data_IF_191933667302
#
_entry.id   IF_191933667302
#
_cell.length_a   1.000
_cell.length_b   1.000
_cell.length_c   1.000
_cell.angle_alpha   90.00
_cell.angle_beta   90.00
_cell.angle_gamma   90.00
#
_symmetry.space_group_name_H-M   'P 1'
#
loop_
_entity.id
_entity.type
_entity.pdbx_description
1 polymer ?
#
# COMPACT_ATOMS: atom_id res chain seq x y z
N UNK A 1 2.31 -77.79 -2.75
CA UNK A 1 1.12 -77.35 -3.64
C UNK A 1 1.23 -76.45 -4.51
N UNK A 2 0.73 -77.17 -5.82
CA UNK A 2 0.48 -76.08 -7.01
C UNK A 2 0.66 -75.23 -7.29
N UNK A 3 1.68 -75.11 -8.78
CA UNK A 3 1.27 -74.87 -10.08
C UNK A 3 0.60 -73.33 -10.47
N UNK A 4 0.78 -72.83 -11.67
CA UNK A 4 0.44 -71.99 -12.43
C UNK A 4 1.99 -70.33 -12.56
N UNK A 5 2.92 -70.17 -12.94
CA UNK A 5 2.99 -70.80 -14.30
C UNK A 5 2.23 -69.44 -15.35
N UNK A 6 3.19 -68.81 -16.04
CA UNK A 6 2.81 -67.55 -16.99
C UNK A 6 2.85 -66.57 -16.94
N UNK A 7 3.24 -65.54 -17.44
CA UNK A 7 4.64 -65.45 -18.41
C UNK A 7 4.97 -63.70 -18.71
N UNK A 8 6.02 -63.28 -18.55
CA UNK A 8 6.90 -63.01 -19.50
C UNK A 8 6.57 -62.06 -20.58
N UNK A 9 7.39 -60.54 -20.99
CA UNK A 9 8.35 -60.76 -21.76
C UNK A 9 9.67 -60.05 -21.07
N UNK A 10 11.22 -60.88 -21.21
CA UNK A 10 12.05 -60.34 -20.75
C UNK A 10 12.75 -59.85 -22.29
N UNK A 11 13.83 -58.76 -22.47
CA UNK A 11 14.96 -58.64 -22.61
C UNK A 11 15.77 -57.02 -22.69
N UNK A 12 16.97 -56.91 -21.98
CA UNK A 12 18.02 -57.44 -21.63
C UNK A 12 19.21 -56.89 -21.63
N UNK A 13 19.88 -56.94 -21.18
CA UNK A 13 21.40 -56.02 -20.45
C UNK A 13 21.96 -55.98 -22.20
N UNK A 14 23.07 -55.35 -22.15
CA UNK A 14 23.77 -55.26 -23.15
C UNK A 14 24.62 -53.70 -22.61
N UNK A 15 25.85 -53.62 -22.09
CA UNK A 15 27.37 -53.80 -21.97
C UNK A 15 27.80 -52.75 -23.14
N UNK A 16 27.88 -51.51 -22.71
CA UNK A 16 28.20 -50.51 -23.82
C UNK A 16 29.49 -50.75 -24.84
N UNK A 17 28.81 -50.39 -25.76
CA UNK A 17 30.00 -49.74 -26.89
C UNK A 17 30.31 -48.62 -27.13
N UNK A 18 31.64 -47.84 -26.71
CA UNK A 18 32.10 -46.90 -27.09
C UNK A 18 32.66 -47.02 -28.47
N UNK A 19 31.45 -46.80 -29.14
CA UNK A 19 32.10 -46.50 -30.45
C UNK A 19 32.33 -44.63 -30.82
N UNK A 20 33.54 -44.58 -30.85
CA UNK A 20 33.98 -43.23 -31.11
C UNK A 20 33.20 -42.22 -32.31
N UNK A 21 32.71 -41.22 -32.39
CA UNK A 21 32.35 -39.98 -33.04
C UNK A 21 31.91 -38.99 -32.56
N UNK A 22 32.47 -37.94 -32.93
CA UNK A 22 32.49 -36.65 -32.16
C UNK A 22 31.11 -36.02 -32.49
N UNK A 23 30.34 -36.27 -31.42
CA UNK A 23 28.99 -35.26 -31.82
C UNK A 23 29.41 -34.20 -30.14
N UNK A 24 29.71 -33.03 -30.72
CA UNK A 24 29.41 -31.94 -29.37
C UNK A 24 27.59 -31.70 -29.81
N UNK A 25 27.34 -31.34 -28.86
CA UNK A 25 26.33 -31.52 -28.00
C UNK A 25 25.84 -30.26 -28.77
N UNK A 26 25.33 -29.96 -30.33
CA UNK A 26 24.42 -28.75 -30.55
C UNK A 26 23.46 -28.08 -29.19
N UNK A 27 23.66 -27.09 -28.90
CA UNK A 27 22.74 -26.43 -27.81
C UNK A 27 21.47 -26.29 -28.70
N UNK A 28 21.32 -26.60 -30.22
CA UNK A 28 20.03 -26.51 -30.28
C UNK A 28 19.02 -27.26 -29.81
N UNK A 29 19.33 -27.88 -28.80
CA UNK A 29 18.00 -29.38 -28.57
C UNK A 29 17.94 -29.33 -27.00
N UNK A 30 18.85 -28.12 -26.45
CA UNK A 30 18.20 -27.86 -25.16
C UNK A 30 16.83 -27.06 -25.53
N UNK A 31 15.45 -27.50 -25.07
CA UNK A 31 14.50 -26.90 -25.19
C UNK A 31 14.79 -26.02 -23.73
N UNK A 32 14.68 -24.99 -23.94
CA UNK A 32 14.95 -24.20 -22.23
C UNK A 32 13.84 -24.37 -21.50
N UNK A 33 14.12 -24.65 -20.37
CA UNK A 33 13.72 -25.87 -19.16
C UNK A 33 12.78 -25.01 -18.49
N UNK A 34 12.44 -23.41 -18.64
CA UNK A 34 12.16 -23.07 -18.40
C UNK A 34 11.42 -21.97 -18.37
N UNK A 35 10.03 -21.45 -18.89
CA UNK A 35 9.22 -20.25 -18.96
C UNK A 35 9.97 -19.44 -18.52
N UNK A 36 10.54 -18.57 -18.87
CA UNK A 36 10.72 -16.99 -17.99
C UNK A 36 10.29 -16.39 -17.97
N UNK A 37 9.70 -16.38 -17.19
CA UNK A 37 8.83 -15.06 -16.26
C UNK A 37 9.20 -13.80 -16.78
N UNK A 38 8.69 -12.71 -16.95
CA UNK A 38 9.13 -11.42 -16.53
C UNK A 38 8.29 -10.47 -16.15
N UNK A 39 8.75 -9.77 -15.41
CA UNK A 39 8.42 -8.64 -14.28
C UNK A 39 9.24 -7.26 -14.37
N UNK A 40 8.51 -6.30 -14.77
CA UNK A 40 8.89 -4.97 -14.61
C UNK A 40 8.19 -4.21 -13.73
N UNK A 41 8.86 -3.61 -12.90
CA UNK A 41 8.33 -2.10 -11.80
C UNK A 41 8.48 -0.89 -12.29
N UNK A 42 7.85 -0.54 -12.38
CA UNK A 42 7.43 0.70 -12.51
C UNK A 42 7.86 2.40 -11.23
N UNK A 43 8.96 2.49 -11.43
CA UNK A 43 9.40 3.19 -9.79
C UNK A 43 9.55 4.97 -9.94
N UNK A 44 8.87 5.90 -8.73
CA UNK A 44 9.38 7.09 -9.04
C UNK A 44 10.33 7.95 -8.02
N UNK A 45 11.38 6.72 -8.26
CA UNK A 45 12.71 7.29 -7.61
C UNK A 45 13.43 7.84 -7.96
N UNK A 46 13.95 9.22 -7.89
CA UNK A 46 14.59 10.51 -8.57
C UNK A 46 15.89 11.07 -8.70
N UNK A 47 16.25 9.95 -7.22
CA UNK A 47 17.84 10.13 -7.11
C UNK A 47 18.65 8.35 -7.30
N UNK A 48 20.14 8.96 -7.48
CA UNK A 48 20.32 7.91 -7.84
C UNK A 48 20.84 6.49 -6.58
N UNK A 49 20.56 7.26 -5.65
CA UNK A 49 20.30 6.58 -4.60
C UNK A 49 19.38 5.13 -4.29
N UNK A 50 18.18 6.08 -4.29
CA UNK A 50 16.89 5.46 -4.10
C UNK A 50 16.39 4.63 -5.67
N UNK A 51 17.17 4.95 -6.43
CA UNK A 51 17.23 4.33 -8.40
C UNK A 51 18.18 2.86 -7.69
N UNK A 52 19.05 2.58 -7.28
CA UNK A 52 20.24 2.33 -6.96
C UNK A 52 19.75 0.86 -6.06
N UNK A 53 18.57 1.48 -4.97
CA UNK A 53 18.38 0.75 -4.09
C UNK A 53 16.96 -0.04 -4.85
N UNK A 54 15.88 0.47 -5.41
CA UNK A 54 15.20 0.16 -6.47
C UNK A 54 15.33 -1.06 -7.20
N UNK A 55 16.31 -0.95 -7.85
CA UNK A 55 17.29 -1.98 -8.88
C UNK A 55 17.51 -3.50 -7.96
N UNK A 56 18.56 -2.92 -6.72
CA UNK A 56 18.90 -4.10 -6.01
C UNK A 56 17.48 -4.58 -5.36
N UNK A 57 16.89 -4.35 -5.11
CA UNK A 57 15.11 -5.01 -4.56
C UNK A 57 14.83 -5.74 -5.36
N UNK A 58 14.49 -5.37 -6.45
CA UNK A 58 14.12 -5.51 -8.04
C UNK A 58 14.67 -7.17 -8.69
N UNK A 59 16.04 -6.59 -8.39
CA UNK A 59 17.06 -7.71 -8.52
C UNK A 59 16.89 -9.17 -7.99
N UNK A 60 17.03 -8.45 -6.60
CA UNK A 60 17.32 -9.87 -5.19
C UNK A 60 15.83 -10.56 -5.70
N UNK A 61 14.86 -10.42 -5.38
CA UNK A 61 13.31 -10.65 -5.54
C UNK A 61 13.52 -11.80 -6.86
N UNK A 62 13.79 -10.89 -8.18
CA UNK A 62 14.09 -11.50 -9.29
C UNK A 62 14.65 -12.98 -9.33
N UNK A 63 16.06 -12.72 -9.15
CA UNK A 63 17.13 -13.80 -8.68
C UNK A 63 16.48 -15.30 -7.64
N UNK A 64 15.63 -14.73 -6.27
CA UNK A 64 14.87 -15.62 -5.87
C UNK A 64 14.11 -16.58 -5.99
N UNK A 65 13.48 -16.07 -7.19
CA UNK A 65 11.88 -16.73 -8.27
C UNK A 65 12.02 -16.95 -9.48
N UNK A 66 13.63 -16.89 -9.92
CA UNK A 66 14.00 -17.08 -11.29
C UNK A 66 13.31 -16.55 -12.24
N UNK A 67 13.10 -15.11 -12.25
CA UNK A 67 12.61 -14.40 -13.03
C UNK A 67 13.23 -13.50 -13.67
N UNK A 68 13.25 -12.26 -14.94
CA UNK A 68 13.70 -11.64 -15.39
C UNK A 68 12.99 -10.26 -15.15
N UNK A 69 14.07 -9.33 -15.01
CA UNK A 69 13.04 -8.23 -14.30
C UNK A 69 13.73 -7.10 -15.06
N UNK A 70 13.30 -5.83 -14.90
CA UNK A 70 13.54 -4.40 -15.80
C UNK A 70 12.87 -3.80 -14.51
N UNK A 71 13.44 -2.27 -14.52
CA UNK A 71 12.76 -1.11 -13.50
C UNK A 71 13.05 0.08 -14.67
N UNK A 72 11.42 0.50 -14.68
CA UNK A 72 11.43 1.83 -15.31
C UNK A 72 10.66 2.64 -14.51
N UNK A 73 11.38 3.87 -14.85
CA UNK A 73 11.31 5.23 -14.24
C UNK A 73 10.21 6.40 -14.62
N UNK A 74 8.81 6.04 -13.92
CA UNK A 74 7.97 7.15 -14.44
C UNK A 74 8.23 8.64 -14.54
N UNK A 75 9.45 9.36 -14.02
CA UNK A 75 9.79 10.57 -14.54
C UNK A 75 9.51 10.92 -16.08
N UNK A 76 10.17 9.84 -16.92
CA UNK A 76 10.51 9.63 -18.25
C UNK A 76 9.09 9.38 -18.69
N UNK A 77 8.63 10.40 -19.56
CA UNK A 77 6.90 10.08 -20.16
C UNK A 77 6.83 9.58 -21.24
N UNK A 78 8.03 9.12 -21.87
CA UNK A 78 8.22 8.01 -22.76
C UNK A 78 8.79 6.78 -22.05
N UNK A 79 8.99 6.16 -20.99
CA UNK A 79 9.12 5.41 -20.52
C UNK A 79 8.24 4.58 -20.12
N UNK A 80 7.22 4.91 -20.19
CA UNK A 80 6.05 3.78 -19.34
C UNK A 80 5.32 3.29 -20.97
N UNK A 81 5.38 3.72 -21.89
CA UNK A 81 4.64 3.44 -23.03
C UNK A 81 5.54 2.13 -23.26
N UNK A 82 7.38 2.32 -23.04
CA UNK A 82 8.04 1.17 -23.41
C UNK A 82 7.72 -0.10 -22.22
N UNK A 83 7.42 -0.05 -21.24
CA UNK A 83 7.04 -1.11 -20.37
C UNK A 83 6.83 -2.07 -21.16
N UNK A 84 5.63 -1.83 -21.93
CA UNK A 84 4.70 -2.69 -22.50
C UNK A 84 5.67 -3.45 -23.73
N UNK A 85 6.74 -2.85 -23.83
CA UNK A 85 7.06 -3.41 -25.30
C UNK A 85 8.45 -4.30 -25.16
N UNK A 86 8.97 -4.64 -23.52
CA UNK A 86 10.13 -5.36 -23.09
C UNK A 86 9.31 -6.93 -23.77
N UNK A 87 10.51 -7.70 -24.41
CA UNK A 87 10.06 -8.76 -24.72
C UNK A 87 10.00 -10.09 -23.56
N UNK A 88 8.25 -10.79 -23.82
CA UNK A 88 8.00 -11.42 -22.60
C UNK A 88 7.96 -10.97 -21.15
N UNK A 89 7.25 -9.93 -21.51
CA UNK A 89 6.91 -9.07 -20.30
C UNK A 89 5.18 -9.79 -19.74
N UNK A 90 5.14 -10.07 -18.46
CA UNK A 90 4.27 -10.86 -18.08
C UNK A 90 3.36 -9.97 -16.94
N UNK A 91 4.37 -9.52 -16.38
CA UNK A 91 3.84 -8.43 -14.96
C UNK A 91 4.26 -7.09 -14.67
N UNK A 92 3.50 -6.47 -14.78
CA UNK A 92 3.79 -5.03 -14.46
C UNK A 92 3.59 -4.89 -12.81
N UNK A 93 4.52 -4.30 -12.10
CA UNK A 93 3.98 -3.50 -10.11
C UNK A 93 4.39 -2.31 -10.61
N UNK A 94 3.55 -1.33 -10.07
CA UNK A 94 3.20 -0.12 -10.27
C UNK A 94 2.63 0.75 -8.96
N UNK A 95 3.22 1.69 -8.36
CA UNK A 95 2.31 2.84 -7.62
C UNK A 95 0.73 2.96 -8.75
N UNK A 96 -0.41 2.88 -7.87
CA UNK A 96 -1.60 3.13 -8.79
C UNK A 96 -2.39 4.61 -9.59
N UNK A 97 -1.31 5.26 -8.71
CA UNK A 97 -1.50 7.17 -8.77
C UNK A 97 -0.17 7.01 -10.34
N UNK A 98 0.50 6.28 -10.61
CA UNK A 98 1.48 6.66 -11.83
C UNK A 98 0.65 7.07 -12.86
N UNK A 99 0.59 8.12 -13.57
CA UNK A 99 0.33 8.69 -14.45
C UNK A 99 0.20 7.61 -15.56
N UNK A 100 -1.19 7.69 -16.27
CA UNK A 100 -1.44 6.78 -17.32
C UNK A 100 -1.26 5.03 -16.74
N UNK A 101 -1.16 4.62 -16.16
CA UNK A 101 -1.23 3.22 -15.77
C UNK A 101 -2.26 2.54 -16.05
N UNK A 102 -3.08 3.21 -15.56
CA UNK A 102 -4.51 2.47 -16.12
C UNK A 102 -4.86 1.83 -17.43
N UNK A 103 -4.73 3.11 -17.94
CA UNK A 103 -5.03 3.33 -19.65
C UNK A 103 -4.20 2.45 -20.52
N UNK A 104 -3.39 1.78 -19.92
CA UNK A 104 -1.51 1.13 -20.52
C UNK A 104 -2.45 -0.12 -20.00
N UNK A 105 -2.96 -0.66 -18.85
CA UNK A 105 -3.71 -1.59 -18.34
C UNK A 105 -4.90 -2.07 -19.16
N UNK A 106 -5.56 -0.73 -19.63
CA UNK A 106 -6.65 -1.35 -20.90
C UNK A 106 -6.57 -1.36 -21.83
N UNK A 107 -5.46 -1.16 -22.78
CA UNK A 107 -4.48 -1.44 -24.01
C UNK A 107 -3.86 -2.63 -23.57
N UNK A 108 -3.73 -3.20 -22.76
CA UNK A 108 -2.67 -4.72 -22.53
C UNK A 108 -3.29 -5.47 -21.57
N UNK A 109 -4.42 -6.24 -22.19
CA UNK A 109 -5.30 -7.16 -21.75
C UNK A 109 -4.47 -8.60 -21.24
N UNK A 110 -3.57 -8.69 -22.27
CA UNK A 110 -2.60 -9.94 -22.10
C UNK A 110 -1.31 -9.80 -21.01
N UNK A 111 -1.36 -8.53 -20.61
CA UNK A 111 -0.43 -8.19 -19.44
C UNK A 111 -0.85 -7.76 -18.07
N UNK A 112 -0.34 -8.76 -16.72
CA UNK A 112 -0.83 -8.06 -15.52
C UNK A 112 -0.54 -7.15 -14.93
N UNK A 113 -1.28 -6.41 -13.79
CA UNK A 113 -1.14 -5.75 -13.21
C UNK A 113 -1.14 -5.18 -12.21
N UNK A 114 -0.18 -5.38 -11.08
CA UNK A 114 -0.62 -5.30 -9.68
C UNK A 114 0.13 -3.53 -9.57
N UNK A 115 -1.51 -2.87 -9.04
CA UNK A 115 -1.20 -1.80 -8.83
C UNK A 115 -1.23 -1.20 -7.18
N UNK A 116 -0.24 -0.63 -6.97
CA UNK A 116 0.29 -0.34 -5.33
C UNK A 116 -1.03 1.23 -4.74
N UNK A 117 -1.32 1.19 -3.89
CA UNK A 117 -1.70 2.70 -3.17
C UNK A 117 -3.72 1.54 -3.08
N UNK A 118 -4.57 2.80 -2.15
CA UNK A 118 -5.79 2.71 -1.89
C UNK A 118 -6.39 3.48 -2.89
N UNK A 119 -7.60 2.88 -3.49
CA UNK A 119 -8.26 2.87 -4.95
C UNK A 119 -9.18 2.27 -4.90
N UNK A 120 -9.82 2.67 -5.39
CA UNK A 120 -11.40 1.84 -5.73
C UNK A 120 -11.34 0.33 -6.63
N UNK A 121 -11.98 -0.14 -6.20
CA UNK A 121 -12.36 -1.81 -6.72
C UNK A 121 -11.47 -1.78 -8.29
N UNK A 122 -10.84 -2.85 -8.82
CA UNK A 122 -9.85 -2.90 -9.86
C UNK A 122 -11.37 -3.23 -10.88
N UNK A 123 -11.58 -2.41 -11.76
CA UNK A 123 -12.37 -3.14 -13.00
C UNK A 123 -12.14 -3.57 -14.18
N UNK A 124 -10.66 -4.40 -14.75
CA UNK A 124 -10.11 -4.82 -15.62
C UNK A 124 -9.89 -5.96 -14.79
N UNK A 125 -9.86 -7.22 -15.52
CA UNK A 125 -9.67 -8.28 -15.43
C UNK A 125 -8.38 -8.56 -15.15
N UNK A 126 -7.50 -7.90 -15.80
CA UNK A 126 -5.76 -8.46 -15.73
C UNK A 126 -5.44 -7.03 -14.57
N UNK A 127 -5.79 -6.52 -13.85
CA UNK A 127 -5.48 -5.31 -12.87
C UNK A 127 -5.95 -6.15 -11.54
N UNK A 128 -5.77 -5.81 -10.81
CA UNK A 128 -5.20 -6.39 -8.80
C UNK A 128 -4.91 -4.68 -8.43
N UNK A 129 -5.03 -4.38 -7.32
CA UNK A 129 -4.95 -3.74 -6.44
C UNK A 129 -4.26 -3.77 -4.76
N UNK A 130 -2.73 -3.86 -4.44
CA UNK A 130 -2.27 -3.63 -3.62
C UNK A 130 -2.35 -2.82 -2.49
N UNK A 131 -3.18 -3.66 -1.43
CA UNK A 131 -3.60 -2.26 -0.35
C UNK A 131 -3.25 -2.45 1.06
N UNK A 132 -3.12 -1.52 1.67
CA UNK A 132 -2.72 -1.96 3.26
C UNK A 132 -4.03 -2.47 3.74
N UNK A 133 -3.66 -2.74 4.89
CA UNK A 133 -4.91 -3.40 6.15
C UNK A 133 -5.73 -1.61 6.65
N UNK A 134 -6.77 -1.19 5.77
CA UNK A 134 -7.10 0.00 6.28
C UNK A 134 -7.38 -0.27 7.46
N UNK A 135 -8.00 -0.88 8.35
CA UNK A 135 -8.46 -0.92 9.75
C UNK A 135 -7.33 -0.76 10.48
N UNK A 136 -5.96 -1.70 10.53
CA UNK A 136 -4.57 -1.40 11.19
C UNK A 136 -4.19 0.23 10.77
N UNK A 137 -4.02 0.66 9.76
CA UNK A 137 -3.85 1.71 9.05
C UNK A 137 -4.55 2.89 9.68
N UNK A 138 -6.21 3.00 9.71
CA UNK A 138 -7.04 4.03 10.44
C UNK A 138 -6.59 4.13 11.97
N UNK A 139 -6.52 3.07 12.73
CA UNK A 139 -6.39 2.69 13.96
C UNK A 139 -4.78 3.61 14.79
N UNK A 140 -3.98 3.40 13.49
CA UNK A 140 -2.91 4.00 14.03
C UNK A 140 -2.52 5.26 13.78
N UNK A 141 -3.32 5.71 12.61
CA UNK A 141 -3.36 7.00 12.44
C UNK A 141 -4.17 7.47 13.48
N UNK A 142 -5.03 7.65 13.92
CA UNK A 142 -5.38 8.09 15.22
C UNK A 142 -5.05 7.80 16.30
N UNK A 143 -4.12 6.97 16.60
CA UNK A 143 -3.21 6.91 17.85
C UNK A 143 -1.97 7.96 17.77
N UNK A 144 -1.21 7.89 16.13
CA UNK A 144 -0.47 8.76 16.03
C UNK A 144 -0.77 10.57 16.01
N UNK A 145 -2.23 10.88 15.82
CA UNK A 145 -2.40 12.26 15.90
C UNK A 145 -2.82 12.41 17.13
N UNK A 146 -3.34 11.12 17.85
CA UNK A 146 -3.38 12.07 19.07
C UNK A 146 -2.27 12.16 19.86
N UNK A 147 -1.34 11.38 19.69
CA UNK A 147 0.01 11.79 20.71
C UNK A 147 0.96 12.48 19.67
N UNK A 148 0.51 13.04 19.23
CA UNK A 148 1.16 14.92 18.37
C UNK A 148 0.44 16.08 18.66
N UNK A 149 -0.61 15.19 18.80
CA UNK A 149 -2.01 16.70 19.70
C UNK A 149 -1.62 16.21 21.09
N UNK A 150 -1.06 15.45 22.16
CA UNK A 150 -0.73 15.08 23.19
C UNK A 150 -0.69 16.77 24.15
N UNK A 151 -0.01 17.42 23.85
CA UNK A 151 0.36 19.18 24.73
C UNK A 151 -1.29 20.10 24.17
N UNK A 152 -2.07 19.60 23.36
CA UNK A 152 -3.42 20.68 23.35
C UNK A 152 -4.18 20.26 23.70
N UNK A 153 -4.68 20.71 24.53
CA UNK A 153 -5.94 20.61 25.56
C UNK A 153 -7.56 20.84 24.29
N UNK A 154 -7.44 20.99 22.92
CA UNK A 154 -8.18 21.30 21.84
C UNK A 154 -8.34 19.69 20.88
N UNK A 155 -9.37 19.29 20.60
CA UNK A 155 -9.44 17.92 19.87
C UNK A 155 -8.33 18.18 18.55
N UNK A 156 -8.03 16.91 18.39
CA UNK A 156 -6.79 17.03 16.64
C UNK A 156 -7.56 17.23 15.43
N UNK A 157 -7.51 17.49 14.24
CA UNK A 157 -8.71 17.58 13.48
C UNK A 157 -8.49 16.53 11.91
N UNK A 158 -9.85 15.44 11.73
CA UNK A 158 -9.78 15.03 10.88
C UNK A 158 -9.97 15.53 9.33
N UNK A 159 -9.36 15.67 8.40
CA UNK A 159 -9.89 16.16 7.01
C UNK A 159 -10.79 15.03 6.57
N UNK A 160 -12.09 15.48 5.87
CA UNK A 160 -12.80 14.62 5.56
C UNK A 160 -13.34 14.93 4.01
N UNK A 161 -13.91 14.04 2.63
CA UNK A 161 -14.82 14.54 2.09
C UNK A 161 -16.12 14.86 2.42
N UNK A 162 -17.14 14.12 3.30
CA UNK A 162 -18.23 14.35 3.69
C UNK A 162 -18.16 14.04 4.95
N UNK A 163 -18.38 14.40 6.01
CA UNK A 163 -18.90 14.25 7.50
C UNK A 163 -19.27 12.68 7.86
N UNK A 164 -18.70 11.64 8.54
CA UNK A 164 -18.51 10.34 8.78
C UNK A 164 -19.68 10.25 10.02
N UNK A 165 -20.28 9.50 10.02
CA UNK A 165 -21.35 9.14 10.54
C UNK A 165 -20.48 8.28 11.73
N UNK A 166 -21.15 8.19 13.02
CA UNK A 166 -20.52 7.63 14.14
C UNK A 166 -20.94 5.85 14.00
N UNK A 167 -21.29 5.20 13.11
CA UNK A 167 -21.01 4.22 12.69
C UNK A 167 -20.44 3.88 10.97
N UNK A 168 -19.63 4.68 11.01
CA UNK A 168 -19.03 4.83 9.87
C UNK A 168 -17.59 4.19 10.66
N UNK A 169 -17.38 2.94 9.28
CA UNK A 169 -16.02 2.17 9.90
C UNK A 169 -14.42 2.34 9.78
N UNK A 170 -14.56 3.70 9.14
CA UNK A 170 -13.26 4.16 8.82
C UNK A 170 -12.81 5.58 9.92
N UNK A 171 -14.21 5.84 10.30
CA UNK A 171 -14.08 6.52 11.60
C UNK A 171 -14.34 5.94 12.65
N UNK A 172 -14.91 4.92 12.78
CA UNK A 172 -14.76 4.17 14.06
C UNK A 172 -13.32 3.66 14.56
N UNK A 173 -12.31 3.69 13.44
CA UNK A 173 -10.80 3.11 13.52
C UNK A 173 -9.61 4.15 13.79
N UNK A 174 -10.42 5.31 13.38
CA UNK A 174 -10.04 6.84 13.75
C UNK A 174 -9.81 7.02 15.38
N UNK A 175 -11.41 6.88 15.72
CA UNK A 175 -11.71 7.00 17.07
C UNK A 175 -11.04 5.86 17.77
N UNK A 176 -10.96 4.22 17.85
CA UNK A 176 -10.17 3.66 18.41
C UNK A 176 -8.61 4.14 18.71
N UNK A 177 -8.13 4.61 17.48
CA UNK A 177 -6.64 5.13 17.53
C UNK A 177 -6.64 5.81 18.48
N UNK A 178 -7.69 6.69 18.72
CA UNK A 178 -7.78 8.27 19.49
C UNK A 178 -7.63 7.45 21.02
N UNK A 179 -9.04 6.99 21.40
CA UNK A 179 -8.75 6.11 22.97
C UNK A 179 -8.00 5.34 23.33
N UNK A 180 -7.06 4.79 22.56
CA UNK A 180 -6.38 4.16 22.58
C UNK A 180 -4.93 5.02 23.41
N UNK A 181 -4.64 6.03 22.65
CA UNK A 181 -4.17 7.01 23.05
C UNK A 181 -4.40 7.58 24.75
N UNK A 182 -5.08 7.38 25.18
CA UNK A 182 -6.01 8.03 26.43
C UNK A 182 -6.31 9.13 26.17
N UNK A 183 -7.15 9.27 25.07
CA UNK A 183 -7.99 10.77 25.18
C UNK A 183 -9.16 10.03 24.95
N UNK A 184 -10.22 11.07 25.67
CA UNK A 184 -11.58 11.20 26.13
C UNK A 184 -12.31 12.24 24.64
N UNK A 185 -11.74 13.39 24.48
CA UNK A 185 -12.03 14.16 23.72
C UNK A 185 -12.89 13.59 22.26
N UNK A 186 -13.74 14.43 21.30
CA UNK A 186 -13.77 13.80 19.51
C UNK A 186 -12.78 14.49 18.83
N UNK A 187 -12.06 13.81 18.77
CA UNK A 187 -12.02 14.11 16.88
C UNK A 187 -12.70 15.51 16.41
N UNK A 188 -11.87 16.44 15.63
CA UNK A 188 -13.00 17.40 14.76
C UNK A 188 -12.84 16.93 13.58
N UNK A 189 -14.14 16.91 12.75
CA UNK A 189 -14.02 16.60 11.95
C UNK A 189 -14.54 17.84 11.13
N UNK A 190 -13.53 17.94 9.53
CA UNK A 190 -14.01 18.90 8.71
C UNK A 190 -13.80 18.76 7.37
N UNK A 191 -15.05 18.93 7.15
CA UNK A 191 -14.99 18.98 5.36
C UNK A 191 -14.35 19.42 4.32
N UNK A 192 -13.64 18.90 3.19
CA UNK A 192 -12.74 19.54 2.23
C UNK A 192 -14.02 20.96 1.89
N UNK A 193 -15.30 20.97 1.80
CA UNK A 193 -15.76 21.68 1.18
C UNK A 193 -15.88 22.64 2.12
N UNK A 194 -16.27 22.59 3.61
CA UNK A 194 -15.93 23.94 4.10
C UNK A 194 -14.69 24.51 4.39
N UNK A 195 -14.08 24.18 4.31
CA UNK A 195 -12.37 24.22 4.55
C UNK A 195 -11.52 25.43 3.26
N UNK A 196 -12.44 24.87 1.78
CA UNK A 196 -12.38 25.87 0.95
C UNK A 196 -13.43 26.57 1.25
N UNK A 197 -14.73 26.84 1.35
CA UNK A 197 -15.06 28.10 2.01
C UNK A 197 -16.76 27.99 0.55
N UNK A 198 -17.06 26.45 0.08
CA UNK A 198 -17.65 26.29 -0.53
C UNK A 198 -19.05 25.67 -0.41
N UNK A 199 -19.52 25.58 0.63
CA UNK A 199 -20.26 25.37 1.68
C UNK A 199 -21.61 26.01 1.04
N UNK A 200 -22.41 26.25 0.39
CA UNK A 200 -23.43 26.61 0.03
C UNK A 200 -24.58 26.32 1.03
N UNK A 201 -24.85 27.00 1.80
CA UNK A 201 -25.94 26.37 2.93
C UNK A 201 -27.29 25.16 2.42
N UNK A 202 -27.22 23.96 3.28
CA UNK A 202 -28.73 23.81 3.71
C UNK A 202 -28.45 22.80 5.27
N UNK A 203 -28.65 23.32 6.37
CA UNK A 203 -29.06 22.43 7.10
C UNK A 203 -27.35 23.04 8.04
N UNK A 204 -28.12 24.33 8.74
CA UNK A 204 -27.50 24.25 10.14
C UNK A 204 -27.51 25.59 10.49
N UNK A 205 -28.66 26.18 11.47
CA UNK A 205 -28.58 27.36 12.00
C UNK A 205 -26.87 27.28 12.67
N UNK A 206 -26.69 28.75 12.74
CA UNK A 206 -25.77 29.20 13.67
C UNK A 206 -24.55 29.63 12.19
N UNK A 207 -24.75 31.45 12.61
CA UNK A 207 -23.74 32.27 12.27
C UNK A 207 -22.03 31.70 12.39
N UNK A 208 -21.79 31.50 11.08
CA UNK A 208 -20.14 31.48 11.07
C UNK A 208 -19.79 32.04 9.89
N UNK A 209 -18.98 33.08 10.18
CA UNK A 209 -18.71 34.37 8.42
C UNK A 209 -17.69 32.85 7.94
N UNK A 210 -18.11 33.53 6.67
CA UNK A 210 -17.37 32.19 5.41
C UNK A 210 -16.04 32.02 5.33
N UNK A 211 -14.65 32.64 6.54
CA UNK A 211 -13.81 32.41 6.28
C UNK A 211 -13.07 31.21 7.34
N UNK A 212 -13.59 30.38 8.45
CA UNK A 212 -12.74 29.51 9.09
C UNK A 212 -13.50 28.40 9.48
N UNK A 213 -13.66 27.72 8.33
CA UNK A 213 -13.23 26.15 9.17
C UNK A 213 -12.41 26.00 10.46
N UNK A 214 -12.79 26.18 11.98
CA UNK A 214 -11.83 26.16 12.95
C UNK A 214 -11.29 25.15 12.90
N UNK A 215 -9.91 24.57 12.45
CA UNK A 215 -9.20 23.58 12.09
C UNK A 215 -8.95 24.13 13.77
N UNK A 216 -8.96 22.35 14.54
CA UNK A 216 -8.68 22.40 15.90
C UNK A 216 -7.17 21.21 16.72
N UNK A 217 -6.69 21.81 17.23
CA UNK A 217 -5.52 20.94 17.70
C UNK A 217 -4.13 21.64 16.87
N UNK A 218 -3.41 20.65 17.46
CA UNK A 218 -1.72 20.34 16.77
C UNK A 218 -1.63 19.60 15.45
N UNK A 219 -2.32 18.94 15.34
CA UNK A 219 -2.54 17.35 14.40
C UNK A 219 -3.58 17.65 13.49
N UNK A 220 -3.25 16.95 12.49
CA UNK A 220 -4.80 16.72 11.42
C UNK A 220 -4.08 15.20 11.13
N UNK A 221 -5.35 14.45 10.60
CA UNK A 221 -5.07 13.51 10.27
C UNK A 221 -5.73 13.57 8.27
N UNK A 222 -5.32 13.41 7.58
CA UNK A 222 -5.54 13.45 6.16
C UNK A 222 -6.43 12.20 5.62
N UNK A 223 -7.83 11.91 5.91
CA UNK A 223 -8.61 10.49 5.92
C UNK A 223 -8.95 10.86 4.47
N UNK A 224 -9.33 11.57 4.03
CA UNK A 224 -9.43 12.00 2.49
C UNK A 224 -8.79 12.61 1.74
N UNK A 225 -8.28 12.43 0.15
CA UNK A 225 -7.31 13.79 -0.62
C UNK A 225 -7.91 14.91 -0.14
N UNK A 226 -7.09 15.83 0.14
CA UNK A 226 -7.32 17.43 0.25
C UNK A 226 -7.20 17.88 -1.73
N UNK A 227 -8.49 18.56 -1.86
CA UNK A 227 -8.01 19.42 -2.89
C UNK A 227 -6.78 20.01 -3.73
N UNK A 228 -6.81 20.83 -4.92
CA UNK A 228 -5.55 22.02 -4.73
C UNK A 228 -5.79 22.75 -3.66
N UNK A 229 -7.44 23.38 -3.88
CA UNK A 229 -7.80 24.78 -3.20
C UNK A 229 -7.45 24.38 -1.60
N UNK A 230 -7.98 23.15 -1.45
CA UNK A 230 -7.97 22.78 0.21
C UNK A 230 -6.53 22.82 0.49
N UNK A 231 -5.53 22.53 -0.41
CA UNK A 231 -3.72 22.31 -0.06
C UNK A 231 -3.70 23.99 0.15
N UNK A 232 -4.58 24.62 -0.42
CA UNK A 232 -3.98 26.47 -0.26
C UNK A 232 -4.04 26.42 0.87
N UNK A 233 -5.76 26.39 2.00
CA UNK A 233 -5.92 27.08 2.89
C UNK A 233 -5.16 26.18 4.04
N UNK A 234 -4.73 24.98 3.84
CA UNK A 234 -4.20 24.55 4.96
C UNK A 234 -2.52 24.83 5.44
N UNK A 235 -1.75 25.88 4.69
CA UNK A 235 -0.68 26.38 4.46
C UNK A 235 -0.76 26.89 5.49
N UNK A 236 -1.86 27.93 5.67
CA UNK A 236 -2.62 28.78 6.38
C UNK A 236 -1.86 28.11 8.36
N UNK A 237 -2.38 26.71 8.30
CA UNK A 237 -2.59 26.29 9.49
C UNK A 237 -0.99 25.68 9.85
N UNK A 238 -0.82 25.81 11.37
CA UNK A 238 0.60 25.20 11.91
C UNK A 238 0.58 23.49 11.95
N UNK A 239 -0.59 22.84 11.68
CA UNK A 239 -0.79 22.20 12.52
C UNK A 239 0.45 20.74 11.64
N UNK A 240 0.41 20.00 12.51
CA UNK A 240 1.50 18.53 11.60
C UNK A 240 0.70 17.61 10.62
N UNK A 241 0.70 17.36 9.97
CA UNK A 241 -0.27 16.23 9.15
C UNK A 241 0.37 14.40 9.35
N UNK A 242 -0.40 13.57 9.63
CA UNK A 242 -0.94 12.56 9.39
C UNK A 242 -1.42 12.20 7.87
N UNK A 243 -0.63 11.31 7.11
CA UNK A 243 -1.28 10.86 5.69
C UNK A 243 -1.76 9.36 6.01
N UNK A 244 -3.34 9.16 5.34
CA UNK A 244 -3.42 7.93 5.41
C UNK A 244 -3.35 7.13 3.63
N UNK A 245 -2.81 8.26 3.10
CA UNK A 245 -2.29 7.35 1.80
C UNK A 245 -1.18 7.31 1.44
N UNK A 246 -0.54 6.17 0.69
CA UNK A 246 0.62 5.52 0.18
C UNK A 246 0.47 6.36 -1.40
N UNK A 247 0.46 7.45 -1.69
CA UNK A 247 1.12 8.35 -2.99
C UNK A 247 2.11 8.33 -2.89
N UNK A 248 2.92 7.95 -4.35
CA UNK A 248 4.10 8.05 -5.03
C UNK A 248 4.35 9.41 -5.16
N UNK A 249 3.69 9.78 -5.72
CA UNK A 249 3.44 11.42 -5.96
C UNK A 249 3.46 12.52 -4.78
N UNK A 250 4.48 13.98 -4.99
CA UNK A 250 4.55 13.89 -3.62
C UNK A 250 3.61 15.13 -3.85
N UNK A 251 3.07 15.71 -2.42
CA UNK A 251 2.27 16.16 -2.00
C UNK A 251 2.47 17.53 -1.33
N UNK A 252 1.83 18.77 -1.44
CA UNK A 252 2.24 19.59 -0.87
C UNK A 252 2.35 19.74 0.58
N UNK A 253 3.02 20.48 1.24
CA UNK A 253 3.07 20.68 2.65
C UNK A 253 4.15 19.49 3.60
N UNK A 254 4.88 18.78 2.48
CA UNK A 254 5.65 17.56 3.00
C UNK A 254 6.50 17.82 4.16
N UNK A 255 7.00 18.82 4.37
CA UNK A 255 7.52 19.45 5.73
C UNK A 255 6.78 19.04 6.87
N UNK A 256 5.43 19.55 6.45
CA UNK A 256 4.32 19.16 7.87
C UNK A 256 3.85 17.58 8.09
N UNK A 257 4.51 16.40 6.50
CA UNK A 257 3.78 15.48 7.03
C UNK A 257 4.63 14.59 8.20
N UNK A 258 4.45 14.33 9.43
CA UNK A 258 5.01 13.49 10.10
C UNK A 258 5.24 12.10 10.62
N UNK A 259 3.38 11.77 9.51
CA UNK A 259 3.83 10.62 9.52
C UNK A 259 2.89 10.27 8.75
N UNK A 260 3.33 9.33 7.54
CA UNK A 260 2.71 8.86 6.19
C UNK A 260 2.55 7.11 6.39
N UNK A 261 1.82 6.23 5.71
CA UNK A 261 1.37 4.88 4.93
C UNK A 261 3.24 4.56 4.94
N UNK A 262 3.54 3.35 5.17
CA UNK A 262 4.96 2.61 4.95
C UNK A 262 5.08 2.33 3.50
N UNK A 263 6.02 2.30 3.35
CA UNK A 263 6.17 1.99 1.43
C UNK A 263 5.61 0.30 1.22
N UNK A 264 4.57 -0.35 0.63
CA UNK A 264 4.25 -1.73 0.65
C UNK A 264 5.01 -2.35 -0.49
N UNK A 265 5.92 -1.45 -1.22
CA UNK A 265 6.98 -2.12 -2.82
C UNK A 265 7.52 -3.34 -2.05
N UNK A 266 8.48 -3.54 -1.57
CA UNK A 266 8.67 -5.13 -1.40
C UNK A 266 7.91 -5.99 -0.57
N UNK A 267 6.96 -5.91 -0.05
CA UNK A 267 5.88 -7.05 0.09
C UNK A 267 5.17 -7.60 -1.13
N UNK A 268 5.15 -6.32 -2.11
CA UNK A 268 4.38 -6.18 -3.47
C UNK A 268 5.06 -7.26 -3.92
N UNK A 269 6.35 -6.84 -4.57
CA UNK A 269 7.44 -7.58 -5.14
C UNK A 269 7.68 -8.60 -5.15
N UNK A 270 8.02 -9.09 -3.46
CA UNK A 270 7.97 -10.61 -3.32
C UNK A 270 6.96 -11.23 -3.44
N UNK A 271 5.34 -10.89 -2.81
CA UNK A 271 4.18 -11.65 -3.03
C UNK A 271 3.88 -11.88 -4.57
N UNK A 272 3.98 -11.00 -5.74
CA UNK A 272 3.58 -11.05 -6.95
C UNK A 272 4.72 -11.78 -7.97
N UNK A 273 5.72 -11.77 -7.45
CA UNK A 273 6.64 -12.74 -7.94
C UNK A 273 6.47 -14.17 -7.32
N UNK A 274 6.13 -14.19 -6.28
CA UNK A 274 5.54 -15.64 -6.05
C UNK A 274 4.65 -15.95 -6.80
N UNK A 275 3.27 -15.42 -7.07
CA UNK A 275 2.32 -15.74 -8.01
C UNK A 275 2.10 -15.69 -9.14
N UNK A 276 3.07 -15.17 -9.65
CA UNK A 276 3.16 -15.18 -11.26
C UNK A 276 4.05 -16.26 -11.15
N UNK A 277 5.10 -16.99 -10.43
CA UNK A 277 5.91 -17.94 -11.07
C UNK A 277 4.90 -19.26 -10.75
N UNK A 278 4.19 -19.38 -9.53
CA UNK A 278 2.69 -20.37 -9.29
C UNK A 278 1.95 -20.51 -9.97
N UNK A 279 1.78 -19.42 -11.75
CA UNK A 279 0.41 -19.19 -11.97
C UNK A 279 -0.50 -19.21 -11.16
N UNK A 280 -0.70 -18.89 -10.21
CA UNK A 280 -1.93 -18.71 -9.15
C UNK A 280 -2.16 -16.75 -8.89
N UNK A 281 -1.54 -16.18 -9.94
CA UNK A 281 -1.68 -14.85 -10.14
C UNK A 281 -3.20 -14.56 -10.59
N UNK A 282 -4.49 -13.95 -10.22
CA UNK A 282 -5.46 -13.31 -10.64
C UNK A 282 -5.85 -12.02 -10.22
N UNK A 283 -6.14 -11.15 -11.30
CA UNK A 283 -6.68 -9.97 -11.18
C UNK A 283 -8.14 -9.24 -10.58
N UNK A 284 -9.05 -8.28 -11.11
CA UNK A 284 -9.65 -8.05 -10.60
C UNK A 284 -10.22 -7.90 -9.08
N UNK A 285 -9.21 -7.75 -8.15
CA UNK A 285 -9.21 -7.88 -6.61
C UNK A 285 -8.08 -6.91 -6.28
N UNK A 286 -8.99 -6.86 -4.64
CA UNK A 286 -8.09 -5.83 -3.42
C UNK A 286 -7.70 -6.71 -2.59
N UNK A 287 -6.17 -7.00 -2.53
CA UNK A 287 -5.30 -7.87 -2.24
C UNK A 287 -5.04 -7.03 -0.65
N UNK A 288 -4.74 -7.32 0.80
CA UNK A 288 -4.41 -6.73 1.55
C UNK A 288 -3.33 -7.50 1.35
N UNK A 289 -2.21 -6.43 1.62
CA UNK A 289 -0.31 -6.49 2.10
C UNK A 289 0.05 -6.17 3.17
N UNK A 290 0.86 -7.52 4.13
CA UNK A 290 1.13 -6.67 5.34
C UNK A 290 3.01 -6.04 4.92
N UNK A 291 3.08 -5.11 4.93
CA UNK A 291 4.77 -4.45 5.01
C UNK A 291 5.19 -4.77 6.14
N UNK A 292 6.52 -4.48 6.48
CA UNK A 292 7.37 -4.71 7.67
C UNK A 292 6.86 -3.67 8.88
N UNK A 293 6.60 -2.39 8.36
CA UNK A 293 5.55 -1.46 9.06
C UNK A 293 4.05 -0.84 8.53
N UNK A 294 3.51 -0.23 9.21
CA UNK A 294 2.12 -0.10 8.43
C UNK A 294 2.21 1.66 8.41
N UNK A 295 3.12 2.47 8.93
CA UNK A 295 3.30 3.50 9.00
C UNK A 295 4.69 3.69 9.03
N UNK A 296 5.30 5.02 8.33
CA UNK A 296 6.80 5.18 8.62
C UNK A 296 6.38 6.76 9.29
N UNK A 297 7.38 7.31 10.66
CA UNK A 297 7.52 8.35 10.94
C UNK A 297 8.81 8.74 10.65
N UNK A 298 8.03 10.40 9.79
CA UNK A 298 9.22 11.27 9.02
C UNK A 298 9.53 12.42 10.16
N UNK A 299 9.01 13.12 11.13
CA UNK A 299 9.59 13.64 12.00
C UNK A 299 9.56 12.92 13.55
N UNK A 300 9.93 12.36 14.15
CA UNK A 300 9.87 11.69 15.33
C UNK A 300 9.75 12.94 16.41
N UNK A 301 10.73 13.91 16.39
CA UNK A 301 10.52 15.26 16.97
C UNK A 301 9.05 16.08 17.57
N UNK A 302 8.00 15.45 16.86
CA UNK A 302 6.58 16.01 16.79
C UNK A 302 6.02 15.78 17.65
N UNK A 303 6.50 14.45 18.32
CA UNK A 303 5.75 13.98 19.44
C UNK A 303 6.05 14.18 20.65
N UNK A 304 5.00 13.96 21.32
CA UNK A 304 5.54 14.51 22.76
C UNK A 304 6.45 13.62 23.30
N UNK A 305 6.65 12.12 23.39
CA UNK A 305 7.26 10.90 23.15
C UNK A 305 8.49 10.77 22.10
N UNK A 306 9.64 10.73 22.38
CA UNK A 306 10.61 10.57 21.50
C UNK A 306 10.74 9.11 20.85
N UNK A 307 10.20 8.50 21.58
CA UNK A 307 10.19 6.99 21.08
C UNK A 307 9.30 5.93 20.39
N UNK A 308 7.97 7.38 19.98
CA UNK A 308 6.89 6.77 18.65
C UNK A 308 7.60 5.83 18.05
N UNK A 309 8.54 5.86 17.77
CA UNK A 309 8.78 4.83 16.45
C UNK A 309 8.71 2.82 17.26
N UNK A 310 9.57 3.03 18.55
CA UNK A 310 9.20 1.92 19.50
C UNK A 310 8.20 1.71 19.67
N UNK A 311 7.36 2.56 19.84
CA UNK A 311 5.94 2.31 20.19
C UNK A 311 4.88 1.53 19.47
N UNK A 312 5.12 2.44 18.18
CA UNK A 312 4.55 1.72 16.94
C UNK A 312 4.92 0.73 16.69
N UNK A 313 5.90 0.37 16.34
CA UNK A 313 6.34 -1.30 16.34
C UNK A 313 6.04 -1.90 17.35
N UNK A 314 5.74 -1.72 18.62
CA UNK A 314 4.81 -2.70 19.75
C UNK A 314 3.87 -2.86 19.36
N UNK A 315 3.00 -1.61 18.73
CA UNK A 315 1.18 -1.73 18.72
C UNK A 315 1.51 -2.78 17.93
N UNK A 316 2.26 -2.29 16.49
CA UNK A 316 2.07 -3.44 15.33
C UNK A 316 2.13 -4.81 15.76
N UNK A 317 3.41 -4.96 16.38
CA UNK A 317 3.54 -6.69 17.31
C UNK A 317 2.31 -7.08 17.58
N UNK A 318 1.83 -6.28 18.62
CA UNK A 318 0.46 -6.31 19.60
C UNK A 318 -0.64 -6.62 18.77
N UNK A 319 -1.18 -6.15 17.23
CA UNK A 319 -1.99 -6.55 16.65
C UNK A 319 -1.87 -7.47 15.59
N UNK A 320 -0.55 -7.54 15.41
CA UNK A 320 -0.12 -9.06 14.71
C UNK A 320 -0.50 -10.69 15.44
N UNK A 321 0.08 -10.30 16.32
CA UNK A 321 -0.04 -11.41 17.60
C UNK A 321 -1.28 -11.73 18.18
N UNK A 322 -2.48 -10.77 17.73
CA UNK A 322 -4.09 -10.54 18.44
C UNK A 322 -3.98 -10.32 19.79
N UNK A 323 -3.03 -10.08 20.72
CA UNK A 323 -2.93 -9.52 21.72
C UNK A 323 -3.29 -8.00 22.16
N UNK A 324 -3.59 -7.34 20.94
CA UNK A 324 -4.12 -5.94 20.87
C UNK A 324 -5.07 -6.07 20.02
N UNK A 325 -6.60 -6.01 20.17
CA UNK A 325 -7.49 -5.98 18.91
C UNK A 325 -7.84 -4.27 19.25
N UNK A 326 -7.74 -3.48 18.05
CA UNK A 326 -8.35 -2.50 17.59
C UNK A 326 -9.89 -2.41 18.00
N UNK A 327 -10.98 -3.24 17.34
CA UNK A 327 -11.84 -2.88 17.75
C UNK A 327 -12.47 -2.77 18.97
N UNK A 328 -11.92 -3.74 20.40
CA UNK A 328 -12.52 -3.53 21.42
C UNK A 328 -12.48 -1.77 22.04
N UNK A 329 -11.47 -1.05 21.24
CA UNK A 329 -11.64 0.31 21.58
C UNK A 329 -12.82 1.71 21.15
N UNK A 330 -13.86 0.46 19.88
CA UNK A 330 -14.56 1.13 19.48
C UNK A 330 -15.78 1.14 20.31
N UNK A 331 -15.51 0.34 21.49
CA UNK A 331 -17.05 -0.25 22.25
C UNK A 331 -16.62 0.83 23.87
N UNK A 332 -15.93 1.27 24.05
CA UNK A 332 -15.92 2.41 24.85
C UNK A 332 -16.65 3.77 24.66
N UNK A 333 -16.28 3.83 23.18
CA UNK A 333 -17.57 5.25 22.01
C UNK A 333 -18.62 4.95 22.50
N UNK A 334 -19.18 3.72 22.44
CA UNK A 334 -20.61 3.43 22.74
C UNK A 334 -21.04 3.56 24.50
N UNK A 335 -20.00 3.27 25.44
CA UNK A 335 -20.75 3.75 26.53
C UNK A 335 -20.13 4.70 27.21
N UNK A 336 -19.64 5.80 26.27
CA UNK A 336 -19.86 6.97 26.51
C UNK A 336 -20.74 8.18 26.58
N UNK A 337 -21.09 8.05 25.56
CA UNK A 337 -22.30 8.42 24.33
C UNK A 337 -23.78 7.80 24.56
N UNK A 338 -23.81 6.97 25.92
CA UNK A 338 -25.23 6.37 26.57
C UNK A 338 -25.35 7.41 27.89
N UNK A 339 -24.96 8.08 28.32
CA UNK A 339 -24.88 8.94 29.81
C UNK A 339 -24.78 10.65 29.82
N UNK A 340 -25.42 10.91 28.37
CA UNK A 340 -26.06 11.90 28.27
C UNK A 340 -27.84 12.10 27.80
#
# INVERSE_FOLDING_TARGET
MKQGIRKLIAAGCLTAVFVSGCYKPTFENMEPSSIKWSMSFVSTAENEEEKHSVEQLVSEVASENGLSSAVVYSTDANALSQVTEYPGLDLVVAAADTPQIGELAAKHPELRFSLLGDTAEPKLSNVRHLIHDRKKLLFLAGFLAAEANRTSNAPFTVLVKEPRSADDADWQMILAGHHYAGRNDVPQQVTISALEGTTTGQGEVGQQNPGTSKLSGLSMVLLDPPSDRAWERLKASNQVLIRTDERATAVPLQDRVIAQPASLYEAALRQEAKLLVSGSWTGQQNVTLTGKRTFQVLTPAAFANGQIDVRLELIEEQIGAGSLNPEQYIAAVRQGNRAD
#
